data_IF_091599718062
#
_entry.id   IF_091599718062
#
_cell.length_a   1.000
_cell.length_b   1.000
_cell.length_c   1.000
_cell.angle_alpha   90.00
_cell.angle_beta   90.00
_cell.angle_gamma   90.00
#
_symmetry.space_group_name_H-M   'P 1'
#
loop_
_entity.id
_entity.type
_entity.pdbx_description
1 polymer ?
#
# COMPACT_ATOMS: atom_id res chain seq x y z
N UNK A 1 7.28 7.13 -4.38
CA UNK A 1 5.75 6.35 -4.94
C UNK A 1 5.47 6.60 -6.47
N UNK A 2 5.05 7.86 -6.43
CA UNK A 2 4.72 8.17 -8.13
C UNK A 2 5.12 8.03 -9.13
N UNK A 3 6.31 8.40 -9.30
CA UNK A 3 7.36 7.62 -10.54
C UNK A 3 7.58 6.23 -10.38
N UNK A 4 7.42 5.61 -9.70
CA UNK A 4 7.35 4.24 -9.78
C UNK A 4 6.15 3.73 -10.43
N UNK A 5 4.99 4.20 -9.81
CA UNK A 5 3.54 3.94 -10.40
C UNK A 5 3.50 3.95 -12.08
N UNK A 6 3.99 5.59 -12.34
CA UNK A 6 4.37 5.93 -13.79
C UNK A 6 5.23 4.82 -14.56
N UNK A 7 5.97 4.29 -14.12
CA UNK A 7 6.93 3.03 -14.39
C UNK A 7 5.79 2.06 -14.68
N UNK A 8 5.13 1.48 -13.49
CA UNK A 8 4.32 0.23 -14.07
C UNK A 8 3.03 0.68 -14.63
N UNK A 9 2.34 1.70 -14.82
CA UNK A 9 1.48 1.75 -15.98
C UNK A 9 2.41 2.03 -17.51
N UNK A 10 3.27 2.55 -17.75
CA UNK A 10 4.07 1.87 -18.82
C UNK A 10 4.35 0.24 -19.10
N UNK A 11 4.87 -0.39 -18.45
CA UNK A 11 4.99 -1.76 -18.36
C UNK A 11 3.59 -2.70 -18.93
N UNK A 12 2.63 -2.27 -18.54
CA UNK A 12 0.96 -3.01 -18.63
C UNK A 12 0.62 -2.69 -20.22
N UNK A 13 -0.21 -3.77 -20.45
CA UNK A 13 -0.73 -3.77 -22.05
C UNK A 13 -2.00 -2.82 -21.61
N UNK A 14 -2.66 -2.51 -22.49
CA UNK A 14 -3.67 -1.91 -22.50
C UNK A 14 -4.66 -2.46 -22.34
N UNK A 15 -5.50 -2.26 -21.01
CA UNK A 15 -6.58 -2.75 -20.23
C UNK A 15 -5.78 -3.79 -19.43
N UNK A 16 -4.07 -3.86 -19.10
CA UNK A 16 -3.59 -4.81 -17.89
C UNK A 16 -4.23 -4.05 -16.56
N UNK A 17 -4.09 -5.32 -16.18
CA UNK A 17 -3.85 -4.93 -14.29
C UNK A 17 -2.85 -4.65 -13.78
N UNK A 18 -3.01 -3.79 -12.70
CA UNK A 18 -1.72 -3.60 -11.16
C UNK A 18 -2.97 -4.30 -10.18
N UNK A 19 -2.25 -4.86 -9.54
CA UNK A 19 -2.45 -5.35 -8.37
C UNK A 19 -1.38 -5.33 -7.33
N UNK A 20 -0.99 -4.52 -6.03
CA UNK A 20 -0.51 -3.92 -5.16
C UNK A 20 -0.98 -3.97 -3.60
N UNK A 21 0.23 -4.67 -3.00
CA UNK A 21 -0.58 -4.86 -1.70
C UNK A 21 0.30 -4.24 -0.76
N UNK A 22 -0.26 -3.59 0.33
CA UNK A 22 1.02 -2.77 1.47
C UNK A 22 -0.07 -2.61 2.75
N UNK A 23 0.79 -2.15 3.81
CA UNK A 23 0.74 -1.42 4.88
C UNK A 23 -0.37 -0.64 4.93
N UNK A 24 -1.48 -0.29 5.70
CA UNK A 24 -2.30 0.73 5.87
C UNK A 24 -1.35 2.24 6.71
N UNK A 25 -1.46 3.30 6.62
CA UNK A 25 -0.47 4.60 7.45
C UNK A 25 -0.58 3.66 8.99
N UNK A 26 -0.02 3.72 9.63
CA UNK A 26 0.68 3.66 10.93
C UNK A 26 1.58 4.50 12.07
N UNK A 27 1.36 4.70 13.58
CA UNK A 27 2.03 5.45 13.89
C UNK A 27 3.59 4.64 14.24
N UNK A 28 4.16 3.85 13.26
CA UNK A 28 5.51 3.16 13.37
C UNK A 28 5.28 2.12 14.26
N UNK A 29 4.66 1.70 15.21
CA UNK A 29 4.66 0.38 15.77
C UNK A 29 4.85 -0.80 15.04
N UNK A 30 4.21 -0.90 13.83
CA UNK A 30 4.73 -2.12 13.56
C UNK A 30 5.84 -2.68 13.32
N UNK A 31 7.05 -2.09 12.66
CA UNK A 31 8.34 -2.48 12.97
C UNK A 31 8.64 -2.39 14.59
N UNK A 32 9.80 -3.44 14.72
CA UNK A 32 10.38 -2.80 16.10
C UNK A 32 11.11 -1.66 15.87
N UNK A 33 11.88 -0.60 16.94
CA UNK A 33 12.80 0.48 16.52
C UNK A 33 14.16 -0.19 15.87
N UNK A 34 14.91 -1.14 16.11
CA UNK A 34 16.02 -1.24 15.72
C UNK A 34 15.71 -2.49 14.67
N UNK A 35 14.70 -2.54 13.46
CA UNK A 35 14.83 -3.06 12.28
C UNK A 35 15.77 -1.85 11.02
N UNK A 36 16.62 -1.97 10.55
CA UNK A 36 17.44 -1.02 9.99
C UNK A 36 16.72 -0.82 8.58
N UNK A 37 16.72 0.60 7.88
CA UNK A 37 15.85 0.47 6.42
C UNK A 37 14.08 1.09 6.22
N UNK A 38 13.64 0.76 7.86
CA UNK A 38 12.22 1.51 7.80
C UNK A 38 12.15 2.63 7.05
N UNK A 39 11.53 2.67 5.78
CA UNK A 39 11.71 3.75 4.80
C UNK A 39 10.25 4.64 5.04
N UNK A 40 9.09 4.55 5.20
CA UNK A 40 7.69 4.54 5.80
C UNK A 40 7.23 3.81 6.83
N UNK A 41 5.85 4.16 6.93
CA UNK A 41 5.19 3.75 8.50
C UNK A 41 3.47 3.57 7.45
N UNK A 42 3.24 2.23 6.38
CA UNK A 42 2.45 2.27 5.56
C UNK A 42 1.85 3.73 4.76
N UNK A 43 1.14 3.67 4.54
CA UNK A 43 0.24 4.75 3.19
C UNK A 43 -1.17 4.47 3.75
N UNK A 44 -1.43 5.48 3.08
CA UNK A 44 -3.26 6.18 3.33
C UNK A 44 -3.58 6.18 1.98
N UNK A 45 -4.56 5.17 1.60
CA UNK A 45 -5.40 4.46 0.88
C UNK A 45 -5.38 5.74 -0.36
N UNK A 46 -6.20 6.84 0.26
CA UNK A 46 -6.87 7.70 -0.36
C UNK A 46 -5.26 8.73 -1.36
N UNK A 47 -4.40 9.00 -0.70
CA UNK A 47 -3.55 9.51 -1.03
C UNK A 47 -2.68 8.27 -2.20
N UNK A 48 -2.50 7.05 -1.57
CA UNK A 48 -1.98 5.92 -3.21
C UNK A 48 -3.18 5.59 -4.39
N UNK A 49 -4.61 6.01 -3.92
CA UNK A 49 -5.74 6.07 -4.79
C UNK A 49 -5.31 7.40 -6.04
N UNK A 50 -4.93 8.54 -5.33
CA UNK A 50 -4.66 9.69 -6.18
C UNK A 50 -3.35 9.64 -7.11
N UNK A 51 -2.44 8.63 -6.42
CA UNK A 51 -0.83 8.60 -7.24
C UNK A 51 -1.32 7.94 -8.31
N UNK A 52 -2.26 6.93 -7.90
CA UNK A 52 -2.47 5.76 -9.31
C UNK A 52 -3.25 6.50 -10.45
N UNK A 53 -4.07 7.40 -9.80
CA UNK A 53 -5.12 7.80 -10.95
C UNK A 53 -4.07 9.45 -11.51
N UNK A 54 -3.10 9.83 -10.90
CA UNK A 54 -2.34 10.65 -11.33
C UNK A 54 -0.83 10.20 -12.44
N UNK A 55 -1.25 8.82 -12.27
CA UNK A 55 0.09 8.11 -13.16
C UNK A 55 -0.82 7.37 -14.68
N UNK A 56 -2.66 7.70 -14.60
CA UNK A 56 -2.69 7.21 -15.83
C UNK A 56 -3.82 6.00 -15.07
N UNK A 57 -3.99 5.82 -13.87
CA UNK A 57 -4.94 4.24 -14.07
C UNK A 57 -6.14 4.44 -14.07
N UNK A 58 -7.08 3.64 -13.78
CA UNK A 58 -8.56 3.92 -14.09
C UNK A 58 -8.80 2.53 -13.40
N UNK A 59 -10.38 2.34 -12.68
CA UNK A 59 -10.96 1.36 -11.98
C UNK A 59 -10.19 0.83 -10.97
N UNK A 60 -9.96 2.31 -10.08
CA UNK A 60 -9.35 2.17 -8.53
C UNK A 60 -10.20 1.31 -7.87
N UNK A 61 -9.78 0.58 -7.13
CA UNK A 61 -10.71 -0.38 -5.88
C UNK A 61 -9.48 -0.63 -5.01
N UNK A 62 -9.93 -0.28 -3.67
CA UNK A 62 -8.89 -0.82 -2.49
C UNK A 62 -9.55 -1.85 -1.59
N UNK A 63 -9.01 -2.75 -1.13
CA UNK A 63 -9.74 -3.64 0.08
C UNK A 63 -8.76 -3.82 0.82
N UNK A 64 -9.06 -4.30 1.99
CA UNK A 64 -8.16 -4.48 3.31
C UNK A 64 -8.26 -6.28 2.94
N UNK A 65 -6.69 -6.52 2.46
CA UNK A 65 -6.90 -8.24 1.96
C UNK A 65 -6.19 -9.06 3.13
N UNK A 66 -5.86 -8.68 4.07
CA UNK A 66 -5.18 -8.86 5.34
C UNK A 66 -5.47 -7.97 6.15
N UNK A 67 -5.37 -8.54 7.84
CA UNK A 67 -4.65 -8.06 8.66
C UNK A 67 -3.92 -8.30 9.73
N UNK A 68 -2.27 -8.18 9.63
CA UNK A 68 -1.47 -8.41 11.01
C UNK A 68 -2.61 -7.82 12.26
N UNK A 69 -1.19 -9.23 13.12
CA UNK A 69 -1.60 -9.05 14.73
C UNK A 69 -0.42 -9.10 15.15
N UNK A 70 -0.14 -7.75 16.12
CA UNK A 70 0.94 -8.24 16.99
C UNK A 70 1.12 -7.79 18.72
N UNK A 71 1.50 -8.54 19.02
CA UNK A 71 1.52 -8.19 20.58
C UNK A 71 2.79 -8.02 21.23
N UNK A 72 2.41 -7.03 22.12
CA UNK A 72 3.59 -6.38 22.74
C UNK A 72 3.17 -6.09 24.19
N UNK A 73 3.97 -6.61 25.08
CA UNK A 73 3.63 -6.42 26.57
C UNK A 73 2.03 -6.48 26.94
N UNK A 74 1.85 -8.06 26.47
CA UNK A 74 0.62 -8.20 26.35
C UNK A 74 -0.94 -7.54 25.83
N UNK A 75 0.00 -6.37 25.08
CA UNK A 75 -1.64 -5.62 24.31
C UNK A 75 -1.16 -6.19 23.04
N UNK A 76 -2.66 -6.19 22.23
CA UNK A 76 -2.26 -6.81 20.90
C UNK A 76 -2.60 -5.83 19.70
N UNK A 77 -2.09 -5.76 19.09
CA UNK A 77 -2.47 -4.59 17.87
C UNK A 77 -2.56 -4.74 16.32
N UNK A 78 -3.66 -4.30 15.81
CA UNK A 78 -3.88 -4.96 14.59
C UNK A 78 -3.62 -3.91 13.39
N UNK A 79 -2.64 -4.29 12.28
CA UNK A 79 -2.48 -3.44 11.42
C UNK A 79 -2.73 -4.49 9.70
N UNK A 80 -3.52 -3.45 9.12
CA UNK A 80 -4.45 -4.10 7.98
C UNK A 80 -3.17 -3.50 7.00
N UNK A 81 -3.54 -4.66 5.94
CA UNK A 81 -2.86 -4.49 4.77
C UNK A 81 -3.65 -4.66 3.55
N UNK A 82 -3.84 -3.66 2.83
CA UNK A 82 -4.82 -2.85 1.65
C UNK A 82 -4.19 -3.99 0.35
N UNK A 83 -4.95 -4.30 -0.32
CA UNK A 83 -4.91 -4.59 -1.57
C UNK A 83 -5.61 -3.62 -2.50
N UNK A 84 -4.63 -2.94 -3.11
CA UNK A 84 -5.05 -1.74 -4.02
C UNK A 84 -5.14 -2.37 -5.50
N UNK A 85 -6.23 -2.66 -6.57
CA UNK A 85 -5.81 -2.63 -7.70
C UNK A 85 -6.58 -1.66 -9.01
N UNK A 86 -5.99 -1.67 -10.29
CA UNK A 86 -6.54 -0.65 -10.91
C UNK A 86 -5.95 -1.19 -12.05
N UNK A 87 -6.64 -0.13 -13.40
CA UNK A 87 -6.51 -1.01 -14.96
C UNK A 87 -6.03 0.55 -15.23
N UNK A 88 -4.64 -0.05 -16.18
CA UNK A 88 -3.57 0.70 -17.62
C UNK A 88 -5.35 1.47 -18.28
#
# INVERSE_FOLDING_TARGET
VPALLRVFHGMLAADGWVALADLDAEDGSFHTPDVPGVAHHGFARDEFTRWLAAAGFRDISARTAHTAEKTRDGKTARYPIFLITARR
#
